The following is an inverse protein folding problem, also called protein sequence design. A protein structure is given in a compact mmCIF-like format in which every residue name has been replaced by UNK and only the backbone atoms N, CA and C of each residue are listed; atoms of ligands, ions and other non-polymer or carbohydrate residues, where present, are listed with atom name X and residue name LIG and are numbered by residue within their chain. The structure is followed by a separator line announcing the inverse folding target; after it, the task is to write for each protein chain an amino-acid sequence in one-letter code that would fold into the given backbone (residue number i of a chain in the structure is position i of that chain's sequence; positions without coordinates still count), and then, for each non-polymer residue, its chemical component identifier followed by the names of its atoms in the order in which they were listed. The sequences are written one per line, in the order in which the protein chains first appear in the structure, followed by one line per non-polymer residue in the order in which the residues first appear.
data_IF_470116516210
#
_entry.id   IF_470116516210
#
_cell.length_a   1.000
_cell.length_b   1.000
_cell.length_c   1.000
_cell.angle_alpha   90.00
_cell.angle_beta   90.00
_cell.angle_gamma   90.00
#
_symmetry.space_group_name_H-M   'P 1'
#
loop_
_entity.id
_entity.type
_entity.pdbx_description
1 polymer ?
#
# COMPACT_ATOMS: atom_id res chain seq x y z
N UNK A 1 3.44 3.44 29.71
CA UNK A 1 1.61 3.48 29.82
C UNK A 1 1.44 2.65 29.31
N UNK A 2 -0.34 2.08 29.02
CA UNK A 2 -0.47 0.87 28.10
C UNK A 2 -1.10 1.45 27.27
N UNK A 3 -1.03 0.55 26.15
CA UNK A 3 -1.09 1.24 24.49
C UNK A 3 -2.73 1.99 24.49
N UNK A 4 -3.44 1.34 25.45
CA UNK A 4 -5.19 1.60 25.48
C UNK A 4 -5.11 3.03 26.09
N UNK A 5 -4.49 3.26 26.88
CA UNK A 5 -4.68 4.72 27.78
C UNK A 5 -3.78 6.24 27.27
N UNK A 6 -2.99 5.35 25.72
CA UNK A 6 -2.34 6.51 25.31
C UNK A 6 -3.41 6.73 23.84
N UNK A 7 -4.06 5.85 23.66
CA UNK A 7 -5.24 6.13 22.72
C UNK A 7 -6.22 6.94 22.96
N UNK A 8 -6.57 6.78 24.59
CA UNK A 8 -7.55 7.44 25.04
C UNK A 8 -7.13 9.31 25.60
N UNK A 9 -5.91 9.66 25.75
CA UNK A 9 -5.56 10.42 25.89
C UNK A 9 -5.11 11.15 24.73
N UNK A 10 -4.94 10.91 23.37
CA UNK A 10 -4.77 11.58 22.15
C UNK A 10 -6.41 11.41 21.51
N UNK A 11 -7.09 10.89 21.69
CA UNK A 11 -8.49 11.12 21.63
C UNK A 11 -9.34 12.31 21.99
N UNK A 12 -8.72 12.50 23.37
CA UNK A 12 -9.12 13.75 24.21
C UNK A 12 -8.45 14.72 23.66
N UNK A 13 -7.27 14.69 23.79
CA UNK A 13 -6.78 16.08 22.75
C UNK A 13 -7.42 16.69 21.48
N UNK A 14 -7.63 15.65 20.18
CA UNK A 14 -8.12 15.82 19.53
C UNK A 14 -9.31 16.96 19.63
N UNK A 15 -10.24 15.79 20.27
CA UNK A 15 -11.85 16.13 20.68
C UNK A 15 -11.91 17.92 21.20
N UNK A 16 -10.49 18.01 22.38
CA UNK A 16 -10.38 19.25 22.54
C UNK A 16 -10.36 20.32 22.01
N UNK A 17 -8.65 20.26 21.29
CA UNK A 17 -8.43 21.00 19.74
C UNK A 17 -9.85 21.33 18.98
N UNK A 18 -10.24 20.39 18.52
CA UNK A 18 -11.77 20.67 17.91
C UNK A 18 -12.50 21.57 18.20
N UNK A 19 -12.71 21.47 19.74
CA UNK A 19 -13.72 22.48 20.52
C UNK A 19 -13.22 23.78 20.75
N UNK A 20 -11.56 24.02 20.85
CA UNK A 20 -11.53 25.31 20.79
C UNK A 20 -11.20 25.90 19.52
N UNK A 21 -11.40 25.17 18.33
CA UNK A 21 -11.34 26.10 17.00
C UNK A 21 -13.10 26.39 16.73
N UNK A 22 -13.68 25.48 17.04
CA UNK A 22 -15.03 25.43 16.71
C UNK A 22 -15.33 26.99 17.97
N UNK A 23 -15.07 26.91 19.41
CA UNK A 23 -15.81 27.99 19.76
C UNK A 23 -14.52 29.63 19.57
N UNK A 24 -13.98 29.53 18.59
CA UNK A 24 -13.19 30.26 17.91
C UNK A 24 -13.65 30.82 16.21
N UNK A 25 -14.99 30.27 16.11
CA UNK A 25 -15.35 30.05 15.22
C UNK A 25 -15.29 29.07 13.72
N UNK A 26 -14.49 28.54 13.90
CA UNK A 26 -14.10 27.55 12.93
C UNK A 26 -14.40 25.86 13.46
N UNK A 27 -15.25 25.06 12.42
CA UNK A 27 -15.43 23.56 12.53
C UNK A 27 -14.16 23.17 12.18
N UNK A 28 -13.40 22.50 12.81
CA UNK A 28 -12.76 21.31 12.27
C UNK A 28 -13.05 20.10 12.49
N UNK A 29 -12.65 18.45 11.75
CA UNK A 29 -12.88 17.55 11.65
C UNK A 29 -12.11 16.95 12.42
N UNK A 30 -12.38 15.85 13.53
CA UNK A 30 -11.83 15.41 14.15
C UNK A 30 -10.03 14.57 13.41
N UNK A 31 -10.54 13.88 12.12
CA UNK A 31 -9.89 13.73 10.86
C UNK A 31 -8.47 14.90 10.85
N UNK A 32 -9.03 15.88 10.55
CA UNK A 32 -8.19 17.20 9.80
C UNK A 32 -7.17 17.35 11.49
N UNK A 33 -7.80 17.30 12.63
CA UNK A 33 -7.39 17.54 14.17
C UNK A 33 -6.14 16.55 14.24
N UNK A 34 -6.26 15.09 14.19
CA UNK A 34 -5.58 13.99 14.05
C UNK A 34 -4.25 14.56 13.11
N UNK A 35 -4.55 14.27 12.12
CA UNK A 35 -3.40 15.00 10.99
C UNK A 35 -2.20 16.05 11.64
N UNK A 36 -3.24 17.38 11.87
CA UNK A 36 -2.32 18.47 12.51
C UNK A 36 -1.67 18.07 13.54
N UNK A 37 -2.35 17.51 14.61
CA UNK A 37 -1.58 17.09 15.97
C UNK A 37 -0.31 16.01 15.29
N UNK A 38 -0.26 14.92 13.97
CA UNK A 38 0.96 14.27 13.63
C UNK A 38 2.26 15.40 13.25
N UNK A 39 1.63 16.45 12.71
CA UNK A 39 2.43 17.00 11.57
C UNK A 39 3.01 17.96 12.69
N UNK A 40 2.57 18.45 13.99
CA UNK A 40 3.45 19.40 15.21
C UNK A 40 3.83 18.65 15.64
N UNK A 41 3.90 17.30 16.27
CA UNK A 41 4.66 16.40 16.80
C UNK A 41 6.04 16.27 16.17
N UNK A 42 5.52 15.68 14.76
CA UNK A 42 6.71 15.42 13.69
C UNK A 42 7.68 16.48 13.40
N UNK A 43 7.16 17.87 13.47
CA UNK A 43 8.01 18.77 13.62
C UNK A 43 8.89 19.47 14.39
N UNK A 44 10.47 19.04 14.20
CA UNK A 44 11.72 19.18 14.75
C UNK A 44 11.35 20.69 15.52
N UNK A 45 11.17 21.74 14.90
CA UNK A 45 10.81 23.57 15.45
C UNK A 45 10.03 23.35 16.70
N UNK A 46 9.27 22.02 16.40
CA UNK A 46 8.32 22.39 18.22
C UNK A 46 9.07 21.43 19.40
N UNK A 47 9.78 21.12 19.28
CA UNK A 47 10.41 20.49 20.14
C UNK A 47 10.06 19.05 21.03
N UNK A 48 8.71 18.52 20.33
CA UNK A 48 8.30 17.17 21.04
C UNK A 48 9.61 16.12 20.79
N UNK A 49 9.56 15.70 21.82
CA UNK A 49 10.02 13.97 21.63
C UNK A 49 8.98 13.03 22.18
N UNK A 50 9.17 12.08 20.90
CA UNK A 50 7.88 11.29 20.51
C UNK A 50 8.27 9.74 20.87
N UNK A 51 9.64 9.38 21.74
CA UNK A 51 9.81 8.42 22.28
C UNK A 51 9.82 8.73 23.94
N UNK A 52 9.17 10.00 24.47
CA UNK A 52 8.55 10.15 25.83
C UNK A 52 7.54 10.41 26.09
N UNK A 53 7.00 10.48 27.46
CA UNK A 53 5.78 10.26 27.85
C UNK A 53 5.40 11.93 27.71
N UNK A 54 3.94 12.23 27.08
CA UNK A 54 3.38 13.30 27.30
C UNK A 54 3.36 13.74 28.27
N UNK A 55 4.02 15.24 29.08
CA UNK A 55 3.64 15.86 30.22
C UNK A 55 2.33 16.51 30.09
N UNK A 56 1.36 17.23 30.94
CA UNK A 56 0.93 18.17 30.96
C UNK A 56 1.08 19.42 30.01
N UNK A 57 2.94 19.73 30.51
CA UNK A 57 2.55 21.52 29.68
C UNK A 57 3.08 21.12 28.56
N UNK A 58 3.45 19.46 27.68
CA UNK A 58 3.32 19.10 26.58
C UNK A 58 2.03 19.31 25.67
N UNK A 59 0.99 18.80 26.70
CA UNK A 59 -0.53 19.00 26.15
C UNK A 59 -0.98 20.15 25.77
N UNK A 60 -0.51 21.11 26.64
CA UNK A 60 -0.95 22.03 26.47
C UNK A 60 -0.75 23.05 25.42
N UNK A 61 1.04 23.05 25.14
CA UNK A 61 1.88 22.94 23.87
C UNK A 61 1.30 22.57 23.11
N UNK A 62 1.42 21.24 22.62
CA UNK A 62 0.60 20.93 21.49
C UNK A 62 -0.87 21.52 21.43
N UNK A 63 -1.88 21.40 22.22
CA UNK A 63 -2.69 22.08 21.53
C UNK A 63 -2.95 23.39 21.58
N UNK A 64 -2.27 24.61 21.92
CA UNK A 64 -1.83 25.67 21.55
C UNK A 64 -1.41 25.79 20.10
N UNK A 65 -0.43 24.96 19.44
CA UNK A 65 0.00 25.26 18.60
C UNK A 65 -0.82 24.49 17.28
N UNK A 66 -1.74 23.16 17.78
CA UNK A 66 -2.14 22.74 16.82
C UNK A 66 -3.47 23.95 16.75
N UNK A 67 -3.90 24.61 17.45
CA UNK A 67 -5.38 25.75 17.25
C UNK A 67 -4.92 27.05 15.99
N UNK A 68 -3.51 27.33 17.11
CA UNK A 68 -2.92 28.36 16.37
C UNK A 68 -2.84 27.91 14.39
N UNK A 69 -2.22 27.08 14.41
CA UNK A 69 -1.71 26.77 12.68
C UNK A 69 -3.32 26.20 12.14
N UNK A 70 -3.98 25.17 12.60
CA UNK A 70 -5.38 25.09 12.12
C UNK A 70 -6.74 26.70 11.91
N UNK A 71 -6.41 27.33 12.82
CA UNK A 71 -6.98 28.97 12.83
C UNK A 71 -6.15 29.65 11.45
N UNK A 72 -4.82 29.74 11.23
CA UNK A 72 -4.49 30.29 9.92
C UNK A 72 -4.59 29.61 8.77
N UNK A 73 -5.61 30.13 8.26
CA UNK A 73 -6.50 30.12 7.22
C UNK A 73 -5.30 30.71 5.76
N UNK A 74 -4.67 30.84 5.81
CA UNK A 74 -3.54 31.60 4.93
C UNK A 74 -2.23 30.94 4.67
N UNK A 75 -1.97 30.20 5.81
CA UNK A 75 -0.64 29.29 5.66
C UNK A 75 -0.90 28.08 4.90
N UNK A 76 -0.16 28.10 4.00
CA UNK A 76 -0.09 27.09 2.79
C UNK A 76 0.17 25.95 3.06
N UNK A 77 1.08 26.04 4.56
CA UNK A 77 0.61 24.17 5.67
C UNK A 77 -0.32 23.62 6.13
N UNK A 78 -1.50 24.44 6.01
CA UNK A 78 -2.96 23.98 6.27
C UNK A 78 -3.47 23.80 4.97
N UNK A 79 -3.08 24.06 3.94
CA UNK A 79 -3.64 23.68 3.00
C UNK A 79 -2.97 22.49 2.14
N UNK A 80 -1.81 22.52 2.43
CA UNK A 80 -0.98 20.79 2.44
C UNK A 80 -1.64 19.40 3.43
N UNK A 81 -1.48 19.77 4.55
CA UNK A 81 -2.42 18.82 5.20
C UNK A 81 -4.34 18.59 4.85
N UNK A 82 -4.77 19.75 4.87
CA UNK A 82 -5.89 19.41 4.21
C UNK A 82 -5.90 18.29 3.04
N UNK A 83 -4.75 18.79 1.77
CA UNK A 83 -4.66 17.98 0.90
C UNK A 83 -4.46 16.84 0.73
N UNK A 84 -3.54 16.53 1.98
CA UNK A 84 -3.25 15.09 2.40
C UNK A 84 -4.42 14.39 3.15
N UNK A 85 -4.85 14.72 4.06
CA UNK A 85 -6.29 14.17 4.84
C UNK A 85 -7.39 13.89 3.53
N UNK A 86 -7.51 14.98 2.43
CA UNK A 86 -8.26 14.76 1.31
C UNK A 86 -7.97 13.62 0.44
N UNK A 87 -6.45 13.35 0.33
CA UNK A 87 -6.30 12.27 -0.92
C UNK A 87 -6.57 11.23 0.42
N UNK A 88 -5.66 10.67 1.66
CA UNK A 88 -5.87 9.73 2.30
C UNK A 88 -7.81 9.36 2.66
N UNK A 89 -8.25 9.95 2.73
CA UNK A 89 -9.73 9.86 2.77
C UNK A 89 -10.71 9.30 1.48
N UNK A 90 -9.97 10.04 0.37
CA UNK A 90 -10.96 9.76 -0.75
C UNK A 90 -10.49 8.58 -2.02
N UNK A 91 -9.23 8.55 -1.75
CA UNK A 91 -8.21 7.72 -2.51
C UNK A 91 -7.90 6.34 -1.81
N UNK A 92 -7.79 5.12 -2.87
CA UNK A 92 -7.32 3.93 -1.73
C UNK A 92 -6.13 4.12 -2.16
N UNK A 93 -5.16 3.60 -1.52
CA UNK A 93 -3.97 3.69 -1.17
C UNK A 93 -3.21 3.00 -2.69
N UNK A 94 -1.81 2.69 -3.06
CA UNK A 94 -1.37 2.15 -4.70
C UNK A 94 -1.26 0.90 -4.06
N UNK A 95 -1.05 0.33 -2.34
CA UNK A 95 -0.80 -0.89 -2.00
C UNK A 95 -2.20 -1.77 -1.59
N UNK A 96 -3.53 -0.92 -1.10
CA UNK A 96 -4.46 -1.63 -1.30
C UNK A 96 -5.22 -1.65 -2.81
N UNK A 97 -5.08 -1.10 -3.91
CA UNK A 97 -5.42 -1.32 -5.36
C UNK A 97 -4.71 -2.68 -5.71
N UNK A 98 -3.39 -2.69 -5.29
CA UNK A 98 -2.61 -3.73 -6.07
C UNK A 98 -3.25 -5.42 -5.03
N UNK A 99 -3.46 -5.02 -3.95
CA UNK A 99 -3.70 -6.14 -2.85
C UNK A 99 -5.31 -6.76 -3.60
N UNK A 100 -6.00 -5.57 -3.66
CA UNK A 100 -7.68 -5.77 -4.60
C UNK A 100 -7.50 -6.57 -5.79
N UNK A 101 -6.54 -5.86 -6.70
CA UNK A 101 -6.40 -6.27 -8.08
C UNK A 101 -5.56 -7.84 -7.91
N UNK A 102 -4.62 -8.31 -6.92
CA UNK A 102 -4.18 -9.64 -7.04
C UNK A 102 -5.34 -10.66 -6.75
N UNK A 103 -6.27 -9.89 -4.97
CA UNK A 103 -7.25 -10.65 -4.92
C UNK A 103 -8.11 -10.79 -5.99
N UNK A 104 -8.72 -10.66 -6.82
CA UNK A 104 -9.71 -10.87 -7.87
C UNK A 104 -8.52 -11.44 -8.48
N UNK A 105 -7.22 -11.81 -9.08
CA UNK A 105 -6.73 -12.33 -10.23
C UNK A 105 -6.87 -13.32 -9.48
N UNK A 106 -6.77 -14.05 -8.18
CA UNK A 106 -6.19 -15.01 -7.97
C UNK A 106 -7.54 -15.82 -7.45
N UNK A 107 -8.87 -14.74 -7.04
CA UNK A 107 -10.16 -15.61 -7.08
C UNK A 107 -10.53 -16.55 -8.46
N UNK A 108 -10.04 -15.45 -9.56
CA UNK A 108 -10.62 -15.90 -10.75
C UNK A 108 -9.48 -16.92 -11.54
N UNK A 109 -8.47 -17.23 -11.20
CA UNK A 109 -7.80 -18.21 -11.17
C UNK A 109 -7.52 -19.66 -10.56
N UNK A 110 -8.29 -18.95 -9.07
CA UNK A 110 -8.26 -20.22 -8.44
C UNK A 110 -9.50 -21.61 -8.62
N UNK A 111 -10.20 -21.60 -9.51
CA UNK A 111 -10.82 -23.05 -10.39
C UNK A 111 -9.31 -23.36 -11.38
N UNK A 112 -8.92 -22.69 -12.15
CA UNK A 112 -7.99 -23.36 -13.22
C UNK A 112 -6.69 -23.94 -12.62
N UNK A 113 -6.51 -23.57 -11.55
CA UNK A 113 -5.10 -23.63 -10.71
C UNK A 113 -5.69 -25.12 -9.88
N UNK A 114 -6.99 -25.48 -9.10
CA UNK A 114 -7.69 -26.70 -8.74
C UNK A 114 -7.67 -27.82 -9.72
N UNK A 115 -8.13 -27.24 -11.29
CA UNK A 115 -7.84 -28.31 -12.30
C UNK A 115 -6.48 -28.64 -12.47
N UNK A 116 -6.24 -28.20 -12.55
CA UNK A 116 -4.19 -28.66 -12.69
C UNK A 116 -3.88 -29.23 -11.55
N UNK A 117 -3.87 -29.20 -10.28
CA UNK A 117 -3.91 -29.78 -9.01
C UNK A 117 -4.26 -31.14 -9.16
N UNK A 118 -5.46 -30.76 -9.60
CA UNK A 118 -6.63 -32.39 -9.29
C UNK A 118 -6.20 -33.37 -10.50
N UNK A 119 -5.35 -32.27 -11.15
CA UNK A 119 -6.14 -33.52 -12.52
C UNK A 119 -4.98 -34.77 -12.45
N UNK A 120 -5.57 -35.87 -13.39
CA UNK A 120 -4.74 -37.21 -13.41
C UNK A 120 -4.62 -37.98 -14.68
N UNK A 121 -3.55 -37.34 -15.84
CA UNK A 121 -3.88 -37.17 -17.07
C UNK A 121 -2.87 -38.50 -16.59
N UNK A 122 -3.62 -39.76 -17.61
CA UNK A 122 -3.31 -41.38 -18.43
C UNK A 122 -3.19 -41.37 -19.80
N UNK A 123 -3.45 -40.36 -20.19
CA UNK A 123 -3.12 -40.52 -21.89
C UNK A 123 -2.27 -39.35 -22.12
N UNK A 124 -1.83 -39.12 -23.86
CA UNK A 124 -1.21 -38.00 -24.39
C UNK A 124 -1.98 -36.80 -24.30
N UNK A 125 -3.17 -36.94 -24.81
CA UNK A 125 -4.28 -36.28 -25.30
C UNK A 125 -4.65 -35.37 -23.79
N UNK A 126 -4.43 -35.78 -22.77
CA UNK A 126 -4.78 -35.07 -21.39
C UNK A 126 -3.82 -34.73 -20.89
N UNK A 127 -2.47 -35.32 -21.06
CA UNK A 127 -1.23 -34.33 -20.61
C UNK A 127 -1.05 -33.25 -21.39
N UNK A 128 -0.84 -33.03 -23.09
CA UNK A 128 -0.77 -31.67 -23.48
C UNK A 128 -2.45 -31.16 -23.41
N UNK A 129 -3.50 -31.18 -22.64
CA UNK A 129 -4.80 -30.49 -22.29
C UNK A 129 -4.11 -29.63 -20.84
N UNK A 130 -3.26 -30.56 -19.96
CA UNK A 130 -3.09 -30.15 -18.93
C UNK A 130 -2.26 -29.11 -19.13
N UNK A 131 -0.85 -29.60 -19.94
CA UNK A 131 0.25 -28.29 -20.07
C UNK A 131 -0.30 -27.08 -21.00
N UNK A 132 -1.42 -27.08 -21.84
CA UNK A 132 -1.94 -26.07 -22.13
C UNK A 132 -2.77 -24.94 -21.01
N UNK A 133 -3.09 -25.66 -19.89
CA UNK A 133 -3.76 -25.27 -18.64
C UNK A 133 -2.68 -24.39 -17.56
N UNK A 134 -1.71 -25.19 -17.84
CA UNK A 134 -0.12 -24.70 -17.13
C UNK A 134 -0.40 -23.32 -17.16
N UNK A 135 0.21 -23.24 -19.09
CA UNK A 135 0.29 -22.63 -19.69
C UNK A 135 -0.37 -20.89 -19.71
N UNK A 136 -1.39 -21.37 -19.72
CA UNK A 136 -2.82 -20.29 -19.80
C UNK A 136 -2.52 -19.41 -18.31
N UNK A 137 -2.89 -20.56 -17.48
CA UNK A 137 -2.26 -20.25 -15.95
C UNK A 137 -1.40 -19.28 -16.06
N UNK A 138 -0.06 -19.61 -16.29
CA UNK A 138 1.57 -18.63 -16.19
C UNK A 138 1.18 -17.44 -16.89
N UNK A 139 1.14 -17.35 -17.87
CA UNK A 139 0.00 -16.07 -18.53
C UNK A 139 -0.50 -15.53 -17.94
N UNK A 140 -1.58 -15.65 -17.64
CA UNK A 140 -2.57 -14.49 -16.75
C UNK A 140 -2.08 -14.48 -15.43
N UNK A 141 -1.47 -14.88 -14.81
CA UNK A 141 -0.90 -14.59 -13.08
C UNK A 141 0.29 -13.68 -13.35
N UNK A 142 0.87 -13.76 -14.43
CA UNK A 142 2.45 -13.13 -14.65
C UNK A 142 1.55 -12.11 -15.50
N UNK A 143 1.25 -11.65 -16.00
CA UNK A 143 0.28 -10.63 -17.23
C UNK A 143 1.16 -9.99 -18.48
N UNK A 144 1.61 -11.58 -19.08
CA UNK A 144 2.92 -11.13 -19.83
C UNK A 144 1.79 -11.70 -21.00
N UNK A 145 0.81 -11.62 -21.12
CA UNK A 145 0.19 -11.55 -22.42
C UNK A 145 -1.42 -12.43 -22.46
N UNK A 146 -2.18 -12.22 -23.68
CA UNK A 146 -3.20 -13.19 -23.35
C UNK A 146 -2.97 -14.44 -23.57
N UNK A 147 -3.92 -15.63 -23.11
CA UNK A 147 -3.67 -16.83 -23.45
C UNK A 147 -4.11 -17.22 -25.31
N UNK A 148 -4.73 -16.18 -25.55
CA UNK A 148 -5.34 -16.77 -26.64
C UNK A 148 -4.62 -15.87 -28.18
N UNK A 149 -3.78 -15.34 -27.44
CA UNK A 149 -2.21 -15.27 -28.44
C UNK A 149 -1.07 -16.17 -28.76
N UNK A 150 -1.39 -16.93 -29.80
CA UNK A 150 -0.38 -17.51 -30.31
C UNK A 150 1.60 -17.07 -29.74
N UNK A 151 1.63 -16.19 -30.20
CA UNK A 151 2.86 -15.71 -30.64
C UNK A 151 3.34 -15.79 -28.63
N UNK A 152 2.28 -15.07 -27.36
CA UNK A 152 2.58 -14.64 -26.11
C UNK A 152 2.80 -16.91 -25.88
N UNK A 153 1.69 -17.51 -26.16
CA UNK A 153 1.83 -18.73 -25.79
C UNK A 153 3.08 -19.53 -26.07
N UNK A 154 3.40 -19.46 -27.61
CA UNK A 154 4.51 -19.80 -27.92
C UNK A 154 6.10 -19.53 -26.89
N UNK A 155 6.50 -18.07 -26.59
CA UNK A 155 7.27 -17.76 -25.91
C UNK A 155 7.07 -18.36 -24.63
N UNK A 156 5.90 -18.55 -23.93
CA UNK A 156 5.67 -19.07 -22.44
C UNK A 156 5.94 -20.65 -22.46
N UNK A 157 5.72 -20.81 -23.84
CA UNK A 157 5.68 -22.90 -23.75
C UNK A 157 7.24 -22.65 -24.05
N UNK A 158 7.65 -21.87 -24.77
CA UNK A 158 9.51 -21.73 -24.98
C UNK A 158 10.32 -22.01 -23.36
N UNK A 159 9.75 -21.11 -22.85
CA UNK A 159 10.37 -21.04 -21.29
C UNK A 159 10.04 -22.13 -20.04
N UNK A 160 8.78 -22.56 -20.39
CA UNK A 160 8.88 -23.93 -19.65
C UNK A 160 9.36 -25.32 -19.64
N UNK A 161 9.69 -25.03 -21.13
CA UNK A 161 10.11 -26.41 -22.15
C UNK A 161 11.77 -26.33 -22.05
N UNK A 162 12.09 -24.57 -21.68
CA UNK A 162 13.81 -24.83 -21.34
C UNK A 162 13.87 -24.78 -20.12
N UNK A 163 13.28 -25.73 -19.07
CA UNK A 163 13.42 -25.51 -17.78
C UNK A 163 13.26 -24.10 -16.81
N UNK A 164 12.81 -23.31 -17.30
CA UNK A 164 12.60 -22.01 -16.78
C UNK A 164 11.57 -22.37 -15.03
N UNK A 165 11.60 -23.34 -14.87
CA UNK A 165 10.80 -23.90 -13.70
C UNK A 165 11.82 -24.51 -12.88
N UNK A 166 13.15 -24.49 -13.42
CA UNK A 166 14.04 -24.69 -12.81
C UNK A 166 15.10 -23.83 -12.25
N UNK A 167 14.91 -22.73 -13.07
CA UNK A 167 16.09 -21.05 -12.81
C UNK A 167 15.21 -20.64 -12.00
N UNK A 168 13.89 -20.64 -11.68
CA UNK A 168 13.60 -20.39 -10.48
C UNK A 168 13.52 -21.63 -8.96
N UNK A 169 14.41 -21.46 -8.38
CA UNK A 169 15.01 -21.95 -7.69
C UNK A 169 13.55 -22.31 -6.42
N UNK A 170 14.00 -23.53 -5.95
CA UNK A 170 12.82 -24.68 -5.40
C UNK A 170 12.05 -23.68 -4.17
N UNK A 171 12.80 -22.41 -3.61
CA UNK A 171 11.80 -21.33 -2.62
C UNK A 171 11.08 -20.78 -3.91
N UNK A 172 11.09 -20.23 -4.50
CA UNK A 172 10.13 -19.26 -5.96
C UNK A 172 9.64 -19.69 -6.02
N UNK A 173 9.11 -21.30 -6.72
CA UNK A 173 8.12 -21.30 -6.92
C UNK A 173 6.99 -21.67 -6.10
N UNK A 174 7.51 -22.21 -4.65
CA UNK A 174 6.18 -21.59 -3.67
C UNK A 174 6.00 -20.53 -3.70
N UNK A 175 7.22 -19.50 -2.87
CA UNK A 175 6.71 -18.26 -2.49
C UNK A 175 6.26 -17.37 -3.76
N UNK A 176 6.20 -17.93 -5.11
CA UNK A 176 4.80 -17.45 -6.06
C UNK A 176 4.10 -17.74 -5.86
N UNK A 177 3.88 -19.14 -5.26
CA UNK A 177 2.34 -19.20 -5.05
C UNK A 177 1.81 -19.23 -3.16
N UNK A 178 2.73 -18.88 -2.42
CA UNK A 178 2.49 -18.17 -0.92
C UNK A 178 2.54 -16.69 -1.14
N UNK A 179 3.09 -16.02 -1.71
CA UNK A 179 3.86 -14.65 -1.56
C UNK A 179 4.14 -13.61 -3.17
N UNK A 180 3.25 -12.70 -3.44
CA UNK A 180 3.30 -11.80 -4.55
C UNK A 180 3.78 -11.04 -4.71
N UNK A 181 5.10 -10.37 -3.85
CA UNK A 181 5.84 -9.58 -3.52
C UNK A 181 7.33 -9.45 -4.26
N UNK A 182 7.40 -10.73 -5.25
CA UNK A 182 8.72 -11.01 -5.94
C UNK A 182 8.60 -10.02 -7.08
N UNK A 183 7.93 -9.15 -7.59
CA UNK A 183 7.69 -8.14 -8.28
C UNK A 183 8.17 -7.16 -8.30
N UNK A 184 8.89 -6.52 -6.95
CA UNK A 184 9.45 -5.20 -6.64
C UNK A 184 11.18 -4.73 -7.01
N UNK A 185 11.57 -5.88 -7.82
CA UNK A 185 12.97 -5.59 -8.02
C UNK A 185 13.21 -4.54 -9.48
N UNK A 186 11.65 -4.71 -10.17
CA UNK A 186 11.94 -3.86 -11.85
C UNK A 186 11.58 -2.59 -11.69
N UNK A 187 11.08 -1.88 -10.90
CA UNK A 187 10.78 -0.20 -10.60
C UNK A 187 11.42 0.21 -9.56
N UNK A 188 13.53 0.60 -9.56
CA UNK A 188 14.06 1.38 -9.13
C UNK A 188 14.63 2.33 -10.27
N UNK A 189 14.18 2.97 -10.48
CA UNK A 189 14.84 4.04 -11.01
C UNK A 189 15.59 4.93 -10.04
N UNK A 190 16.86 4.67 -9.95
CA UNK A 190 17.87 5.64 -9.18
C UNK A 190 17.06 7.33 -10.06
N UNK A 191 17.05 8.26 -8.72
CA UNK A 191 16.97 9.56 -9.52
C UNK A 191 18.42 9.95 -8.99
N UNK A 192 19.14 9.94 -9.96
CA UNK A 192 20.45 10.42 -9.99
C UNK A 192 19.91 11.98 -10.73
N UNK A 193 19.95 12.84 -9.83
CA UNK A 193 20.19 14.84 -10.65
C UNK A 193 21.23 15.02 -11.05
N UNK A 194 21.29 15.35 -12.71
CA UNK A 194 22.05 16.20 -12.90
C UNK A 194 21.57 17.08 -13.64
N UNK A 195 21.54 18.55 -12.76
CA UNK A 195 21.37 19.83 -12.71
C UNK A 195 21.73 19.98 -14.47
N UNK A 196 20.42 21.06 -15.55
CA UNK A 196 21.25 21.29 -16.48
C UNK A 196 21.11 22.86 -15.98
N UNK A 197 22.15 23.47 -16.08
CA UNK A 197 22.58 25.18 -15.91
C UNK A 197 22.37 25.52 -17.18
N UNK A 198 21.60 26.49 -16.77
CA UNK A 198 21.53 27.59 -17.85
C UNK A 198 21.34 29.04 -17.38
#
# INVERSE_FOLDING_TARGET
MSKTQAESVIKNIIREIAQECAARGQAVSETLVAFMVKAVVLDPSNGFNVDRTLTKDDVEKLIKLCVSRLLDHQSASLATVKMQVYFDMNYTSRADFLEEHRRVLESRLSPVVREITDSRARNRDDLEGLYRKIVSCVLLRSGLGSPTDIAVVREATGFLAAGGVHSLHNHSFEALLQNPDILKEVDNPHCSGDGVSL
#
